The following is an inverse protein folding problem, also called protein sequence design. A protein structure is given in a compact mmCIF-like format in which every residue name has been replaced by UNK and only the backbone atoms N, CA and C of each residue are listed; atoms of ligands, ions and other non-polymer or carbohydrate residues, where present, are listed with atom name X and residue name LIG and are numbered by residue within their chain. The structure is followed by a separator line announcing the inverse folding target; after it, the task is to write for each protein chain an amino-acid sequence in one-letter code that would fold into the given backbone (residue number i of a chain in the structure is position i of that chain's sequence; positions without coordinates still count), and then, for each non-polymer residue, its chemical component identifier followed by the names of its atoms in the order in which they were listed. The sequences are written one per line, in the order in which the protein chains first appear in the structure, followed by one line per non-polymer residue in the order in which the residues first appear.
data_IF_903546310171
#
_entry.id   IF_903546310171
#
_cell.length_a   1.000
_cell.length_b   1.000
_cell.length_c   1.000
_cell.angle_alpha   90.00
_cell.angle_beta   90.00
_cell.angle_gamma   90.00
#
_symmetry.space_group_name_H-M   'P 1'
#
loop_
_entity.id
_entity.type
_entity.pdbx_description
1 polymer ?
#
# COMPACT_ATOMS: atom_id res chain seq x y z
N UNK A 1 2.42 29.87 -30.54
CA UNK A 1 2.98 28.98 -30.27
C UNK A 1 3.00 27.74 -31.46
N UNK A 2 4.02 27.56 -31.63
CA UNK A 2 4.24 26.65 -32.78
C UNK A 2 4.25 25.25 -32.61
N UNK A 3 3.05 24.35 -32.90
CA UNK A 3 3.20 22.86 -32.62
C UNK A 3 4.39 22.45 -33.23
N UNK A 4 5.36 21.27 -32.38
CA UNK A 4 6.34 20.50 -33.47
C UNK A 4 5.63 19.77 -34.11
N UNK A 5 6.43 20.12 -35.50
CA UNK A 5 5.75 18.61 -36.42
C UNK A 5 6.15 17.62 -36.09
N UNK A 6 5.16 16.49 -36.31
CA UNK A 6 5.44 14.83 -35.96
C UNK A 6 6.88 14.02 -36.65
N UNK A 7 7.31 14.94 -37.82
CA UNK A 7 8.28 14.30 -37.96
C UNK A 7 9.43 14.96 -37.15
N UNK A 8 9.46 16.05 -37.00
CA UNK A 8 10.46 16.99 -35.82
C UNK A 8 10.42 16.05 -34.28
N UNK A 9 9.65 15.63 -34.29
CA UNK A 9 9.29 14.79 -32.99
C UNK A 9 9.98 13.67 -32.87
N UNK A 10 9.61 12.59 -33.91
CA UNK A 10 9.79 11.66 -34.03
C UNK A 10 11.55 11.59 -34.55
N UNK A 11 11.84 12.11 -34.99
CA UNK A 11 13.27 12.37 -35.58
C UNK A 11 14.29 12.71 -34.12
N UNK A 12 13.75 13.72 -33.44
CA UNK A 12 14.43 13.41 -31.91
C UNK A 12 14.32 12.27 -30.89
N UNK A 13 13.35 11.77 -30.89
CA UNK A 13 13.05 10.43 -29.97
C UNK A 13 14.20 9.63 -30.84
N UNK A 14 14.41 9.62 -32.35
CA UNK A 14 14.41 8.04 -32.48
C UNK A 14 16.25 7.90 -32.30
N UNK A 15 16.92 9.88 -32.16
CA UNK A 15 17.95 10.03 -31.96
C UNK A 15 17.81 9.57 -30.21
N UNK A 16 17.50 10.33 -29.23
CA UNK A 16 17.30 9.47 -28.29
C UNK A 16 17.31 8.36 -27.44
N UNK A 17 16.14 7.78 -28.42
CA UNK A 17 16.71 6.30 -27.99
C UNK A 17 17.74 5.48 -28.28
N UNK A 18 18.49 5.76 -29.75
CA UNK A 18 19.95 5.44 -29.66
C UNK A 18 21.04 5.94 -28.87
N UNK A 19 20.93 7.08 -28.17
CA UNK A 19 22.15 7.37 -27.67
C UNK A 19 21.92 6.45 -26.27
N UNK A 20 20.49 6.02 -25.67
CA UNK A 20 20.23 5.45 -24.55
C UNK A 20 20.54 3.94 -24.84
N UNK A 21 20.22 3.35 -25.86
CA UNK A 21 20.58 1.61 -26.10
C UNK A 21 22.38 1.91 -26.87
N UNK A 22 22.73 2.61 -26.74
CA UNK A 22 24.75 3.25 -27.01
C UNK A 22 24.77 2.91 -25.82
N UNK A 23 24.46 4.02 -24.73
CA UNK A 23 25.28 4.35 -23.33
C UNK A 23 24.84 3.02 -22.31
N UNK A 24 25.76 1.95 -22.54
CA UNK A 24 25.88 0.71 -21.32
C UNK A 24 25.12 1.27 -20.19
N UNK A 25 25.98 2.16 -19.13
CA UNK A 25 25.59 2.34 -18.00
C UNK A 25 23.82 3.22 -18.16
N UNK A 26 23.23 3.64 -18.76
CA UNK A 26 21.93 3.90 -18.69
C UNK A 26 21.30 2.79 -19.12
N UNK A 27 21.69 1.88 -19.95
CA UNK A 27 21.35 0.54 -20.17
C UNK A 27 21.14 -0.48 -19.24
N UNK A 28 22.35 -0.42 -18.42
CA UNK A 28 22.34 -0.96 -17.24
C UNK A 28 21.33 -0.51 -15.63
N UNK A 29 21.12 0.76 -15.98
CA UNK A 29 20.65 1.45 -14.83
C UNK A 29 19.08 1.07 -15.29
N UNK A 30 18.87 0.56 -16.49
CA UNK A 30 17.37 0.44 -17.07
C UNK A 30 16.45 -0.64 -16.76
N UNK A 31 17.22 -1.60 -17.05
CA UNK A 31 17.38 -2.88 -16.37
C UNK A 31 17.38 -3.45 -15.17
N UNK A 32 18.02 -3.35 -14.51
CA UNK A 32 18.82 -3.27 -13.22
C UNK A 32 18.11 -3.00 -12.04
N UNK A 33 17.32 -1.67 -12.16
CA UNK A 33 17.05 -0.96 -10.99
C UNK A 33 15.43 -1.11 -10.99
N UNK A 34 14.37 -1.76 -11.81
CA UNK A 34 12.99 -2.39 -11.65
C UNK A 34 13.18 -3.81 -10.91
N UNK A 35 13.77 -4.53 -11.61
CA UNK A 35 14.05 -5.36 -10.58
C UNK A 35 14.65 -5.29 -9.06
N UNK A 36 15.68 -4.71 -9.24
CA UNK A 36 16.31 -3.98 -7.82
C UNK A 36 15.24 -3.35 -6.85
N UNK A 37 14.29 -2.63 -7.69
CA UNK A 37 12.76 -2.16 -6.50
C UNK A 37 11.93 -3.22 -5.99
N UNK A 38 11.42 -4.02 -7.43
CA UNK A 38 10.43 -5.29 -7.13
C UNK A 38 10.87 -6.16 -5.47
N UNK A 39 12.48 -6.58 -5.74
CA UNK A 39 12.93 -7.28 -5.09
C UNK A 39 13.42 -6.51 -3.63
N UNK A 40 13.66 -5.07 -3.30
CA UNK A 40 13.44 -4.56 -1.90
C UNK A 40 11.87 -4.39 -1.57
N UNK A 41 10.96 -3.70 -2.06
CA UNK A 41 9.87 -3.72 -1.77
C UNK A 41 9.22 -5.07 -1.49
N UNK A 42 9.52 -5.92 -2.04
CA UNK A 42 8.59 -7.27 -2.19
C UNK A 42 9.26 -7.17 -0.52
N UNK A 43 10.67 -7.95 -0.20
CA UNK A 43 11.07 -8.12 0.90
C UNK A 43 11.08 -7.34 2.03
N UNK A 44 10.88 -6.05 1.36
CA UNK A 44 10.54 -4.87 2.90
C UNK A 44 8.82 -5.16 3.13
N UNK A 45 7.84 -5.57 2.10
CA UNK A 45 6.68 -6.19 2.39
C UNK A 45 6.50 -7.87 3.12
N UNK A 46 7.42 -8.06 2.79
CA UNK A 46 7.11 -9.46 3.31
C UNK A 46 7.86 -9.39 4.58
N UNK A 47 8.76 -9.00 5.05
CA UNK A 47 9.16 -8.71 6.69
C UNK A 47 7.90 -7.88 6.96
N UNK A 48 7.68 -6.84 6.75
CA UNK A 48 6.51 -6.09 6.87
C UNK A 48 5.17 -6.70 7.25
N UNK A 49 5.18 -8.05 7.59
CA UNK A 49 4.18 -8.55 8.31
C UNK A 49 3.64 -7.72 8.87
N UNK A 50 2.37 -7.28 8.87
CA UNK A 50 1.99 -5.56 9.73
C UNK A 50 0.38 -6.02 10.59
N UNK A 51 1.72 -6.04 11.48
CA UNK A 51 1.33 -7.08 12.62
C UNK A 51 0.79 -6.27 13.97
N UNK A 52 -0.03 -6.04 14.66
CA UNK A 52 0.29 -5.41 15.70
C UNK A 52 -0.40 -3.97 15.30
N UNK A 53 -1.27 -3.67 14.68
CA UNK A 53 -2.25 -2.74 13.56
C UNK A 53 -3.17 -2.06 15.41
N UNK A 54 -2.81 -1.11 16.02
CA UNK A 54 -3.74 -1.26 17.32
C UNK A 54 -4.85 -0.40 16.54
N UNK A 55 -6.69 -1.63 16.95
CA UNK A 55 -7.42 -1.18 16.38
C UNK A 55 -8.48 -1.97 17.12
N UNK A 56 -9.64 -0.97 17.65
CA UNK A 56 -10.99 -0.93 18.07
C UNK A 56 -11.98 -1.62 17.31
N UNK A 57 -12.47 -2.38 17.81
CA UNK A 57 -13.38 -3.67 17.42
C UNK A 57 -14.92 -3.33 18.03
N UNK A 58 -15.62 -2.88 17.98
CA UNK A 58 -17.09 -2.38 18.29
C UNK A 58 -18.13 -3.30 17.86
N UNK A 59 -18.94 -3.97 18.33
CA UNK A 59 -20.05 -5.12 17.74
C UNK A 59 -21.43 -4.40 18.63
N UNK A 60 -21.89 -3.16 17.54
CA UNK A 60 -23.24 -2.42 17.60
C UNK A 60 -24.52 -3.53 17.36
N UNK A 61 -24.39 -4.52 17.03
CA UNK A 61 -25.75 -5.10 16.50
C UNK A 61 -25.90 -6.73 17.21
N UNK A 62 -24.86 -7.20 18.19
CA UNK A 62 -25.18 -7.49 19.28
C UNK A 62 -25.69 -8.98 18.84
N UNK A 63 -25.83 -9.33 17.07
CA UNK A 63 -26.57 -10.73 17.10
C UNK A 63 -25.17 -11.62 17.19
N UNK A 64 -26.06 -13.21 16.98
CA UNK A 64 -25.13 -14.41 16.78
C UNK A 64 -24.40 -14.36 15.54
N UNK A 65 -24.70 -13.41 14.13
CA UNK A 65 -24.28 -13.41 12.91
C UNK A 65 -23.12 -11.97 12.89
N UNK A 66 -23.52 -11.17 13.85
CA UNK A 66 -22.25 -10.35 14.14
C UNK A 66 -21.01 -10.83 15.05
N UNK A 67 -21.59 -11.72 15.81
CA UNK A 67 -20.51 -12.38 16.77
C UNK A 67 -19.50 -13.35 16.12
N UNK A 68 -20.14 -13.94 15.38
CA UNK A 68 -19.36 -14.69 14.25
C UNK A 68 -18.01 -13.80 13.61
N UNK A 69 -18.56 -13.17 13.08
CA UNK A 69 -18.16 -12.18 12.36
C UNK A 69 -16.70 -11.57 13.18
N UNK A 70 -16.84 -10.96 14.39
CA UNK A 70 -16.24 -10.75 15.40
C UNK A 70 -15.19 -11.79 15.85
N UNK A 71 -15.57 -13.42 15.67
CA UNK A 71 -14.26 -14.35 16.33
C UNK A 71 -13.59 -14.46 15.03
N UNK A 72 -14.31 -14.19 13.81
CA UNK A 72 -13.24 -14.66 12.64
C UNK A 72 -11.84 -13.16 12.44
N UNK A 73 -12.88 -11.93 12.77
CA UNK A 73 -11.82 -10.66 12.72
C UNK A 73 -10.36 -11.02 13.65
N UNK A 74 -11.10 -11.10 14.80
CA UNK A 74 -10.23 -11.53 16.45
C UNK A 74 -9.11 -12.87 16.03
N UNK A 75 -9.34 -13.30 14.85
CA UNK A 75 -8.17 -14.36 14.26
C UNK A 75 -7.00 -14.21 13.89
N UNK A 76 -7.46 -12.84 13.15
CA UNK A 76 -6.29 -12.19 11.86
C UNK A 76 -4.96 -11.72 12.88
N UNK A 77 -3.83 -12.05 12.52
CA UNK A 77 -2.79 -11.39 13.31
C UNK A 77 -2.39 -10.00 12.64
N UNK A 78 -2.72 -9.68 11.95
CA UNK A 78 -2.74 -8.32 11.67
C UNK A 78 -3.45 -6.97 12.32
N UNK A 79 -4.46 -7.17 12.94
CA UNK A 79 -4.57 -6.36 13.72
C UNK A 79 -4.72 -6.61 15.63
N UNK A 80 -3.82 -5.78 16.40
CA UNK A 80 -4.07 -6.04 17.64
C UNK A 80 -4.35 -5.16 18.15
N UNK A 81 -6.48 -6.27 18.20
CA UNK A 81 -7.85 -5.80 18.53
C UNK A 81 -8.08 -5.30 19.98
N UNK A 82 -8.61 -4.13 20.49
CA UNK A 82 -9.15 -4.24 21.66
C UNK A 82 -10.45 -4.06 21.35
N UNK A 83 -11.39 -5.12 22.31
CA UNK A 83 -12.59 -4.56 22.26
C UNK A 83 -13.25 -3.71 23.01
N UNK A 84 -14.39 -2.82 22.36
CA UNK A 84 -14.68 -1.38 22.66
C UNK A 84 -15.31 -1.62 24.13
N UNK A 85 -15.24 -0.83 25.18
CA UNK A 85 -15.69 -0.87 26.18
C UNK A 85 -17.94 -1.40 26.10
N UNK A 86 -18.40 -1.76 26.36
CA UNK A 86 -19.90 -2.02 25.94
C UNK A 86 -20.52 -0.57 26.51
N UNK A 87 -20.06 0.31 27.55
CA UNK A 87 -20.46 1.38 27.30
C UNK A 87 -20.72 2.80 26.64
N UNK A 88 -19.78 2.05 25.23
CA UNK A 88 -19.09 2.77 24.22
C UNK A 88 -20.19 2.58 23.43
N UNK A 89 -21.07 3.20 23.03
CA UNK A 89 -22.62 3.42 22.12
C UNK A 89 -22.30 4.33 21.11
N UNK A 90 -21.90 5.52 20.75
CA UNK A 90 -21.39 6.53 20.40
C UNK A 90 -20.12 6.69 19.80
N UNK A 91 -19.92 7.23 18.50
CA UNK A 91 -19.17 6.61 17.56
C UNK A 91 -18.38 8.13 17.89
N UNK A 92 -18.85 9.15 18.43
CA UNK A 92 -17.43 10.11 19.47
C UNK A 92 -17.11 9.55 20.51
N UNK A 93 -17.31 8.43 20.99
CA UNK A 93 -16.73 7.86 22.43
C UNK A 93 -15.79 6.82 21.81
N UNK A 94 -15.67 6.48 20.79
CA UNK A 94 -14.83 5.44 19.84
C UNK A 94 -13.64 6.25 19.56
N UNK A 95 -13.84 7.78 19.57
CA UNK A 95 -12.99 8.32 19.03
C UNK A 95 -12.04 9.03 20.46
N UNK A 96 -12.44 8.90 21.56
CA UNK A 96 -12.28 9.12 22.35
C UNK A 96 -11.31 8.45 23.26
N UNK A 97 -11.93 6.97 23.07
CA UNK A 97 -10.99 6.01 24.03
C UNK A 97 -9.89 5.88 22.39
N UNK A 98 -8.50 6.71 22.79
CA UNK A 98 -7.63 6.19 21.46
C UNK A 98 -6.99 5.27 21.76
N UNK A 99 -7.04 4.75 20.17
CA UNK A 99 -6.29 3.39 19.53
C UNK A 99 -4.65 3.91 19.46
N UNK A 100 -4.00 3.46 20.96
CA UNK A 100 -2.81 4.29 21.18
C UNK A 100 -1.91 2.51 20.69
#
# INVERSE_FOLDING_TARGET
MRWPSFGAVSSVAYKEFLHIYRDKRVLVLLLILPPVFTLVFGHAFEIGDLTNIPALLANADGTPRAQRFVDIALKNKTFAWREAAPETKSETDLLGHHVQ
#
